data_IF_377744580221
#
_entry.id   IF_377744580221
#
_cell.length_a   1.000
_cell.length_b   1.000
_cell.length_c   1.000
_cell.angle_alpha   90.00
_cell.angle_beta   90.00
_cell.angle_gamma   90.00
#
_symmetry.space_group_name_H-M   'P 1'
#
loop_
_entity.id
_entity.type
_entity.pdbx_description
1 polymer ?
#
# COMPACT_ATOMS: atom_id res chain seq x y z
N UNK A 1 25.30 14.61 -8.69
CA UNK A 1 23.74 14.55 -8.37
C UNK A 1 23.73 13.65 -7.24
N UNK A 2 23.09 14.44 -6.11
CA UNK A 2 22.71 13.67 -4.80
C UNK A 2 22.14 12.32 -4.81
N UNK A 3 22.80 11.82 -3.83
CA UNK A 3 21.62 10.29 -3.29
C UNK A 3 20.11 9.98 -3.68
N UNK A 4 19.96 11.59 -2.63
CA UNK A 4 18.55 11.58 -2.32
C UNK A 4 17.49 11.77 -4.20
N UNK A 5 18.08 12.81 -5.14
CA UNK A 5 17.80 12.79 -6.09
C UNK A 5 17.55 11.26 -7.07
N UNK A 6 18.35 10.75 -7.03
CA UNK A 6 18.68 9.61 -7.47
C UNK A 6 17.66 8.33 -7.13
N UNK A 7 17.51 8.47 -5.94
CA UNK A 7 15.68 7.87 -5.22
C UNK A 7 14.76 8.06 -5.58
N UNK A 8 14.73 9.59 -6.13
CA UNK A 8 13.24 9.97 -5.91
C UNK A 8 12.89 9.92 -7.76
N UNK A 9 14.10 9.76 -8.48
CA UNK A 9 13.78 9.63 -10.12
C UNK A 9 13.78 8.00 -10.28
N UNK A 10 13.91 6.90 -9.73
CA UNK A 10 14.07 5.54 -9.27
C UNK A 10 12.58 5.21 -9.45
N UNK A 11 12.04 6.10 -7.92
CA UNK A 11 10.72 5.72 -7.02
C UNK A 11 9.47 6.21 -7.60
N UNK A 12 9.75 7.13 -8.70
CA UNK A 12 9.19 7.91 -9.52
C UNK A 12 8.81 7.21 -10.96
N UNK A 13 10.03 6.76 -11.63
CA UNK A 13 9.84 5.66 -12.72
C UNK A 13 9.49 4.32 -12.25
N UNK A 14 9.65 3.68 -11.06
CA UNK A 14 8.71 2.66 -11.01
C UNK A 14 7.40 2.53 -10.57
N UNK A 15 6.89 3.77 -9.59
CA UNK A 15 5.55 4.24 -9.58
C UNK A 15 4.80 4.20 -10.92
N UNK A 16 5.62 5.41 -12.00
CA UNK A 16 5.18 5.18 -13.44
C UNK A 16 4.74 4.07 -14.19
N UNK A 17 5.69 3.09 -14.15
CA UNK A 17 5.16 1.64 -14.87
C UNK A 17 4.25 0.89 -13.37
N UNK A 18 3.69 1.19 -12.47
CA UNK A 18 2.76 0.48 -11.41
C UNK A 18 3.68 -0.57 -10.40
N UNK A 19 5.33 -0.52 -10.83
CA UNK A 19 5.59 -1.30 -9.89
C UNK A 19 5.88 -0.69 -8.43
N UNK A 20 5.90 0.01 -7.92
CA UNK A 20 5.75 0.66 -6.96
C UNK A 20 3.97 1.29 -6.84
N UNK A 21 3.41 1.11 -5.28
CA UNK A 21 2.51 1.39 -4.91
C UNK A 21 1.85 1.80 -3.38
N UNK A 22 1.30 2.92 -3.23
CA UNK A 22 0.72 2.71 -2.00
C UNK A 22 -0.49 2.64 -1.50
N UNK A 23 -0.94 1.48 -0.63
CA UNK A 23 -2.13 1.19 -0.66
C UNK A 23 -2.22 1.99 0.90
N UNK A 24 -3.32 2.67 1.09
CA UNK A 24 -3.94 3.16 2.13
C UNK A 24 -4.94 2.18 3.10
N UNK A 25 -4.53 1.17 3.78
CA UNK A 25 -5.72 0.42 4.63
C UNK A 25 -6.28 1.22 5.99
N UNK A 26 -7.70 0.95 6.11
CA UNK A 26 -8.39 1.31 6.95
C UNK A 26 -8.84 -0.15 8.20
N UNK A 27 -8.24 -0.27 8.84
CA UNK A 27 -8.37 -1.83 9.63
C UNK A 27 -8.82 -1.40 10.79
N UNK A 28 -10.01 -2.30 11.74
CA UNK A 28 -10.04 -2.09 12.98
C UNK A 28 -8.96 -2.04 14.00
N UNK A 29 -9.01 -1.68 14.97
CA UNK A 29 -8.12 -1.32 15.84
C UNK A 29 -7.76 -2.93 17.16
N UNK A 30 -7.77 -3.39 16.25
CA UNK A 30 -7.41 -5.08 17.21
C UNK A 30 -6.71 -6.06 16.60
N UNK A 31 -5.86 -6.65 17.55
CA UNK A 31 -4.70 -7.21 17.11
C UNK A 31 -5.11 -8.40 15.84
N UNK A 32 -4.15 -8.28 15.25
CA UNK A 32 -4.34 -9.17 14.04
C UNK A 32 -4.80 -8.90 12.63
N UNK A 33 -5.66 -7.80 12.74
CA UNK A 33 -6.36 -7.21 11.68
C UNK A 33 -5.60 -6.79 10.36
N UNK A 34 -4.16 -5.76 10.82
CA UNK A 34 -3.04 -5.57 9.71
C UNK A 34 -2.40 -6.69 9.85
N UNK A 35 -2.20 -7.93 10.70
CA UNK A 35 -1.29 -8.85 9.93
C UNK A 35 -2.23 -9.34 8.91
N UNK A 36 -3.59 -9.60 8.80
CA UNK A 36 -4.14 -10.57 7.33
C UNK A 36 -3.91 -9.97 6.67
N UNK A 37 -4.08 -8.40 6.61
CA UNK A 37 -4.01 -7.29 5.13
C UNK A 37 -2.15 -7.70 4.60
N UNK A 38 -1.70 -7.66 5.55
CA UNK A 38 -0.03 -8.25 5.00
C UNK A 38 -0.14 -9.63 4.60
N UNK A 39 -0.51 -10.49 5.05
CA UNK A 39 -0.31 -11.85 4.74
C UNK A 39 -1.18 -11.94 3.39
N UNK A 40 -2.30 -11.15 3.41
CA UNK A 40 -2.91 -11.10 1.55
C UNK A 40 -1.98 -10.86 0.45
N UNK A 41 -1.32 -9.99 0.81
CA UNK A 41 -0.56 -9.37 0.00
C UNK A 41 0.65 -9.91 -0.41
N UNK A 42 1.41 -10.68 0.82
CA UNK A 42 2.41 -11.74 1.07
C UNK A 42 1.66 -13.13 0.41
N UNK A 43 0.76 -13.54 -0.24
CA UNK A 43 -0.06 -14.37 -0.93
C UNK A 43 -0.15 -13.93 -2.41
N UNK A 44 0.04 -12.82 -2.39
CA UNK A 44 -0.64 -12.52 -3.71
C UNK A 44 0.72 -12.10 -4.57
N UNK A 45 2.22 -12.38 -3.77
CA UNK A 45 3.40 -11.91 -4.37
C UNK A 45 3.72 -10.66 -4.39
N UNK A 46 3.31 -9.58 -3.53
CA UNK A 46 3.41 -8.23 -3.64
C UNK A 46 4.20 -8.19 -2.62
N UNK A 47 5.93 -7.67 -2.44
CA UNK A 47 6.68 -7.00 -1.72
C UNK A 47 6.36 -5.83 -1.35
N UNK A 48 6.66 -6.31 0.41
CA UNK A 48 6.20 -5.08 1.38
C UNK A 48 7.47 -4.30 1.62
N UNK A 49 7.39 -2.85 1.29
CA UNK A 49 8.69 -1.99 1.42
C UNK A 49 8.55 -1.09 2.67
N UNK A 50 7.38 -0.92 3.02
CA UNK A 50 7.70 0.39 4.31
C UNK A 50 6.01 -0.22 4.78
N UNK A 51 5.52 -0.03 5.89
CA UNK A 51 4.31 0.16 6.26
C UNK A 51 4.35 1.14 7.56
N UNK A 52 3.68 2.44 7.31
CA UNK A 52 3.08 3.07 8.34
C UNK A 52 2.10 3.79 8.89
N UNK A 53 1.95 4.04 10.19
CA UNK A 53 0.68 4.79 10.77
C UNK A 53 0.31 6.06 10.30
N UNK A 54 -0.75 6.09 9.65
CA UNK A 54 -1.48 7.43 9.22
C UNK A 54 -1.73 7.85 10.37
N UNK A 55 -1.36 9.19 11.19
CA UNK A 55 -1.64 9.57 12.35
C UNK A 55 -2.29 10.91 12.15
N UNK A 56 -2.58 11.13 11.34
CA UNK A 56 -3.54 12.82 10.79
C UNK A 56 -4.50 12.65 10.30
N UNK A 57 -5.22 11.39 10.01
CA UNK A 57 -6.80 11.32 9.59
C UNK A 57 -7.55 10.90 10.53
N UNK A 58 -8.77 11.42 9.79
CA UNK A 58 -10.01 10.92 10.89
C UNK A 58 -10.88 9.67 10.31
N UNK A 59 -9.74 8.66 11.03
CA UNK A 59 -10.75 7.44 10.94
C UNK A 59 -11.65 7.45 12.10
N UNK A 60 -12.76 6.06 11.65
CA UNK A 60 -13.67 6.19 12.72
C UNK A 60 -13.09 5.24 14.08
N UNK A 61 -13.63 6.07 15.18
CA UNK A 61 -13.66 5.32 16.52
C UNK A 61 -13.23 3.97 16.29
N UNK A 62 -11.88 2.83 17.20
CA UNK A 62 -11.82 1.79 16.78
C UNK A 62 -10.74 1.34 15.35
N UNK A 63 -10.57 2.19 14.61
CA UNK A 63 -10.13 2.20 13.44
C UNK A 63 -8.87 2.86 13.17
N UNK A 64 -7.92 2.19 12.97
CA UNK A 64 -6.65 2.98 12.24
C UNK A 64 -6.73 2.54 10.44
N UNK A 65 -5.42 3.92 10.48
CA UNK A 65 -5.24 4.04 8.84
C UNK A 65 -3.79 3.54 8.57
N UNK A 66 -3.52 2.55 8.02
CA UNK A 66 -2.05 2.64 7.60
C UNK A 66 -1.48 3.00 6.43
N UNK A 67 -0.52 3.23 5.77
CA UNK A 67 -0.14 3.36 4.15
C UNK A 67 0.82 2.04 4.40
N UNK A 68 0.72 0.93 2.99
CA UNK A 68 1.70 0.22 3.06
C UNK A 68 2.43 0.61 1.48
N UNK A 69 3.43 1.22 1.59
CA UNK A 69 4.22 0.94 0.47
C UNK A 69 4.95 -0.26 -0.41
N UNK A 70 4.69 -0.83 -1.33
CA UNK A 70 4.64 -2.01 -1.92
C UNK A 70 5.15 -1.60 -3.24
N UNK A 71 6.18 -3.23 -3.67
CA UNK A 71 6.42 -3.23 -5.15
C UNK A 71 5.48 -4.00 -5.63
N UNK A 72 5.36 -3.89 -7.03
CA UNK A 72 4.34 -4.44 -7.99
C UNK A 72 4.76 -5.42 -9.14
N UNK A 73 4.34 -6.06 -9.53
CA UNK A 73 4.56 -6.56 -11.04
C UNK A 73 4.66 -5.62 -12.30
N UNK A 74 3.33 -4.26 -11.99
CA UNK A 74 3.21 -3.79 -12.99
C UNK A 74 0.99 -3.30 -13.04
N UNK A 75 0.71 -2.76 -13.41
CA UNK A 75 -0.66 -2.40 -13.30
C UNK A 75 -1.54 -3.22 -13.24
N UNK A 76 -1.53 -4.57 -13.62
CA UNK A 76 -2.62 -5.62 -13.83
C UNK A 76 -2.78 -6.34 -12.96
N UNK A 77 -0.88 -6.18 -11.80
CA UNK A 77 -1.18 -6.94 -10.86
C UNK A 77 -1.81 -6.00 -9.48
N UNK A 78 -1.47 -4.32 -9.89
CA UNK A 78 -2.33 -3.69 -8.78
C UNK A 78 -3.88 -4.01 -8.83
N UNK A 79 -4.37 -4.20 -10.51
CA UNK A 79 -6.03 -4.81 -9.93
C UNK A 79 -6.30 -6.06 -9.59
N UNK A 80 -5.27 -6.78 -9.68
CA UNK A 80 -5.61 -8.52 -8.94
C UNK A 80 -5.43 -7.78 -7.32
N UNK A 81 -4.63 -7.19 -6.74
CA UNK A 81 -4.58 -6.74 -5.66
C UNK A 81 -5.70 -6.08 -5.40
N UNK A 82 -6.68 -5.29 -5.76
CA UNK A 82 -7.44 -4.50 -5.61
C UNK A 82 -9.07 -5.21 -5.74
N UNK A 83 -8.95 -6.14 -6.43
CA UNK A 83 -9.66 -6.87 -6.62
C UNK A 83 -9.93 -8.35 -4.98
N UNK A 84 -8.95 -8.49 -4.67
CA UNK A 84 -8.68 -9.75 -3.41
C UNK A 84 -9.06 -8.92 -2.43
N UNK A 85 -8.54 -7.72 -2.11
CA UNK A 85 -8.86 -7.10 -0.96
C UNK A 85 -10.15 -6.78 -1.04
N UNK A 86 -10.78 -6.33 -2.14
CA UNK A 86 -12.40 -5.97 -2.25
C UNK A 86 -12.80 -6.96 -1.45
N UNK A 87 -12.89 -8.49 -2.31
CA UNK A 87 -13.28 -9.72 -2.31
C UNK A 87 -13.41 -10.07 -0.52
N UNK A 88 -12.07 -9.92 0.09
CA UNK A 88 -12.12 -9.65 1.96
C UNK A 88 -12.62 -8.33 2.48
N UNK A 89 -13.89 -7.66 1.94
CA UNK A 89 -14.31 -6.63 2.57
C UNK A 89 -13.45 -5.79 3.36
N UNK A 90 -11.98 -5.61 2.90
CA UNK A 90 -10.98 -4.37 3.80
C UNK A 90 -11.22 -3.19 2.93
N UNK A 91 -11.39 -2.21 3.91
CA UNK A 91 -11.47 -1.15 3.45
C UNK A 91 -10.06 -0.21 3.05
N UNK A 92 -9.84 -0.33 1.81
CA UNK A 92 -8.82 0.68 0.87
C UNK A 92 -9.05 1.39 0.22
N UNK A 93 -7.69 1.81 -0.20
CA UNK A 93 -7.60 2.70 -0.97
C UNK A 93 -6.57 2.95 -1.51
N UNK A 94 -6.07 2.76 -3.42
CA UNK A 94 -4.48 2.95 -3.84
C UNK A 94 -4.34 4.23 -3.95
N UNK A 95 -3.76 5.03 -3.45
CA UNK A 95 -2.62 5.81 -3.48
C UNK A 95 -1.85 6.23 -4.71
N UNK A 96 -2.24 7.25 -5.66
CA UNK A 96 -1.84 7.48 -6.47
C UNK A 96 -0.48 7.83 -6.67
N UNK A 97 0.12 7.48 -8.06
CA UNK A 97 1.53 7.67 -8.04
C UNK A 97 2.33 9.56 -7.85
N UNK A 98 1.65 10.29 -8.02
CA UNK A 98 1.69 11.43 -8.61
C UNK A 98 2.58 12.10 -7.04
N UNK A 99 2.68 11.84 -5.69
CA UNK A 99 2.58 11.66 -4.45
C UNK A 99 4.36 10.92 -3.95
N UNK A 100 5.09 10.94 -5.33
CA UNK A 100 6.04 9.89 -4.25
C UNK A 100 7.24 11.20 -4.83
#
# INVERSE_FOLDING_TARGET
MDIGTVRDIIDRGLAQSGRLVRVRAVVPDVPGQLAKVLTLLGELKVNIREVDHERTENVPVGFTATIITCQTKGFEHIELVKEQLSKKQFTFEILTAHVI
#
